data_IF_018544460224
#
_entry.id   IF_018544460224
#
_cell.length_a   1.000
_cell.length_b   1.000
_cell.length_c   1.000
_cell.angle_alpha   90.00
_cell.angle_beta   90.00
_cell.angle_gamma   90.00
#
_symmetry.space_group_name_H-M   'P 1'
#
loop_
_entity.id
_entity.type
_entity.pdbx_description
1 polymer ?
#
# COMPACT_ATOMS: atom_id res chain seq x y z
N UNK A 1 -4.25 29.86 -16.07
CA UNK A 1 -5.52 28.67 -15.76
C UNK A 1 -5.70 28.43 -14.02
N UNK A 2 -6.07 29.41 -13.41
CA UNK A 2 -6.01 28.38 -11.78
C UNK A 2 -6.29 26.94 -11.70
N UNK A 3 -5.87 26.32 -10.97
CA UNK A 3 -6.59 25.00 -11.20
C UNK A 3 -6.59 25.08 -9.69
N UNK A 4 -7.85 25.15 -9.51
CA UNK A 4 -8.65 24.98 -7.85
C UNK A 4 -7.78 23.88 -6.91
N UNK A 5 -7.46 24.31 -5.48
CA UNK A 5 -6.83 23.74 -5.18
C UNK A 5 -7.91 22.44 -4.86
N UNK A 6 -7.54 21.50 -5.24
CA UNK A 6 -8.26 19.95 -5.07
C UNK A 6 -7.64 19.44 -3.03
N UNK A 7 -8.99 19.67 -2.68
CA UNK A 7 -9.14 19.02 -1.42
C UNK A 7 -8.40 17.82 -1.49
N UNK A 8 -8.06 17.25 -0.77
CA UNK A 8 -7.52 15.63 -0.45
C UNK A 8 -9.15 15.11 -0.09
N UNK A 9 -9.45 14.07 -1.22
CA UNK A 9 -10.72 13.75 -0.74
C UNK A 9 -10.96 12.89 0.20
N UNK A 10 -12.29 12.89 0.98
CA UNK A 10 -12.38 12.03 1.92
C UNK A 10 -12.62 10.99 1.65
N UNK A 11 -11.78 10.52 2.66
CA UNK A 11 -12.05 8.65 2.20
C UNK A 11 -13.56 8.48 2.61
N UNK A 12 -14.04 7.29 1.94
CA UNK A 12 -15.27 6.40 1.79
C UNK A 12 -15.25 5.87 2.66
N UNK A 13 -15.96 5.72 3.71
CA UNK A 13 -15.86 4.88 5.27
C UNK A 13 -16.19 3.20 5.05
N UNK A 14 -17.05 3.34 4.06
CA UNK A 14 -17.39 1.97 3.14
C UNK A 14 -15.99 1.09 2.65
N UNK A 15 -15.73 1.72 1.71
CA UNK A 15 -14.72 1.55 0.90
C UNK A 15 -13.22 1.35 1.96
N UNK A 16 -13.00 2.07 2.64
CA UNK A 16 -11.72 1.91 3.96
C UNK A 16 -12.59 0.56 5.11
N UNK A 17 -13.12 0.45 4.74
CA UNK A 17 -14.29 -1.01 6.14
C UNK A 17 -13.60 -2.26 5.17
N UNK A 18 -13.78 -1.94 4.06
CA UNK A 18 -13.44 -3.27 2.68
C UNK A 18 -11.92 -3.44 2.73
N UNK A 19 -11.32 -2.38 2.57
CA UNK A 19 -10.00 -2.38 2.35
C UNK A 19 -9.36 -3.32 3.61
N UNK A 20 -9.55 -2.42 5.05
CA UNK A 20 -9.28 -2.74 6.34
C UNK A 20 -9.33 -4.40 6.84
N UNK A 21 -11.05 -4.93 6.07
CA UNK A 21 -11.34 -5.97 6.54
C UNK A 21 -9.73 -7.18 5.20
N UNK A 22 -10.16 -6.47 4.01
CA UNK A 22 -9.10 -7.17 3.08
C UNK A 22 -7.71 -7.91 3.53
N UNK A 23 -7.26 -6.56 3.92
CA UNK A 23 -5.75 -6.55 4.75
C UNK A 23 -5.72 -7.66 5.72
N UNK A 24 -6.47 -6.94 6.89
CA UNK A 24 -6.50 -8.00 8.11
C UNK A 24 -6.84 -9.48 8.09
N UNK A 25 -7.65 -9.70 6.63
CA UNK A 25 -7.50 -11.05 6.39
C UNK A 25 -6.25 -11.86 5.60
N UNK A 26 -5.85 -10.59 4.89
CA UNK A 26 -4.41 -11.12 3.72
C UNK A 26 -3.15 -11.33 5.03
N UNK A 27 -3.03 -10.56 5.72
CA UNK A 27 -2.03 -10.15 7.57
C UNK A 27 -2.72 -11.83 8.42
N UNK A 28 -3.50 -11.71 8.51
CA UNK A 28 -3.89 -13.00 9.45
C UNK A 28 -3.53 -14.64 8.54
N UNK A 29 -4.08 -14.47 7.15
CA UNK A 29 -4.38 -15.58 6.81
C UNK A 29 -3.18 -16.07 6.37
N UNK A 30 -2.15 -14.93 5.55
CA UNK A 30 -0.95 -15.17 5.50
C UNK A 30 0.34 -15.50 6.00
N UNK A 31 0.09 -14.51 7.41
CA UNK A 31 0.47 -15.09 9.13
C UNK A 31 0.71 -16.62 9.05
N UNK A 32 -0.97 -16.68 8.84
CA UNK A 32 -0.79 -18.27 9.88
C UNK A 32 -0.52 -19.22 8.38
N UNK A 33 -0.53 -18.92 7.28
CA UNK A 33 0.33 -19.96 6.19
C UNK A 33 1.87 -19.89 6.83
N UNK A 34 2.68 -18.82 7.34
CA UNK A 34 3.84 -18.69 7.31
C UNK A 34 3.87 -19.31 8.66
N UNK A 35 3.66 -19.24 10.07
CA UNK A 35 3.68 -19.85 10.99
C UNK A 35 3.23 -21.50 10.89
N UNK A 36 2.57 -21.83 9.81
CA UNK A 36 1.62 -23.39 9.92
C UNK A 36 2.95 -24.03 8.86
N UNK A 37 3.31 -23.58 8.02
CA UNK A 37 4.60 -24.42 6.66
C UNK A 37 5.55 -23.88 7.14
N UNK A 38 6.20 -23.17 7.95
CA UNK A 38 7.39 -22.03 7.57
C UNK A 38 7.68 -21.51 8.93
N UNK A 39 7.30 -22.54 10.08
CA UNK A 39 7.13 -21.05 11.49
C UNK A 39 8.84 -20.12 11.67
N UNK A 40 9.83 -20.86 11.20
CA UNK A 40 11.15 -20.45 11.06
C UNK A 40 11.30 -18.78 10.49
N UNK A 41 10.65 -18.73 9.40
CA UNK A 41 10.51 -17.82 8.47
C UNK A 41 8.97 -16.41 9.36
N UNK A 42 8.47 -17.12 10.44
CA UNK A 42 7.43 -15.96 10.70
C UNK A 42 7.92 -15.33 11.37
N UNK A 43 8.87 -14.81 12.18
CA UNK A 43 9.94 -13.83 12.62
C UNK A 43 10.07 -12.88 11.48
N UNK A 44 10.90 -13.39 10.47
CA UNK A 44 10.66 -12.90 8.97
C UNK A 44 9.78 -11.80 8.26
N UNK A 45 8.64 -12.28 8.81
CA UNK A 45 7.49 -11.36 7.83
C UNK A 45 7.08 -10.92 8.41
N UNK A 46 7.18 -10.91 10.55
CA UNK A 46 6.69 -10.46 11.21
C UNK A 46 7.45 -8.91 11.28
N UNK A 47 8.97 -9.27 11.25
CA UNK A 47 9.84 -7.81 11.19
C UNK A 47 9.43 -7.28 9.74
N UNK A 48 9.23 -7.81 8.85
CA UNK A 48 9.28 -7.22 7.35
C UNK A 48 7.57 -6.44 7.58
N UNK A 49 6.18 -7.10 8.34
CA UNK A 49 5.56 -6.44 8.77
C UNK A 49 5.46 -4.96 9.29
N UNK A 50 6.30 -5.07 10.15
CA UNK A 50 7.00 -3.90 11.51
C UNK A 50 7.78 -2.81 10.51
N UNK A 51 8.58 -3.10 9.59
CA UNK A 51 9.33 -2.40 9.22
C UNK A 51 8.33 -1.65 7.76
N UNK A 52 7.75 -2.27 7.38
CA UNK A 52 6.44 -1.22 6.58
C UNK A 52 5.66 -0.76 7.30
N UNK A 53 5.36 -0.70 8.58
CA UNK A 53 4.47 -0.11 9.42
C UNK A 53 5.17 1.07 9.98
N UNK A 54 5.74 1.01 10.76
CA UNK A 54 6.88 2.12 10.31
C UNK A 54 7.74 2.55 10.35
N UNK A 55 9.02 2.09 9.68
CA UNK A 55 9.87 2.49 9.14
C UNK A 55 9.94 2.87 7.82
N UNK A 56 9.19 2.66 7.00
CA UNK A 56 9.13 2.32 5.41
C UNK A 56 7.69 3.99 5.69
N UNK A 57 7.05 3.99 6.48
CA UNK A 57 5.86 5.34 6.60
C UNK A 57 6.57 6.30 7.12
N UNK A 58 7.68 6.14 8.21
CA UNK A 58 8.59 7.40 8.24
C UNK A 58 9.52 7.68 7.43
N UNK A 59 10.13 6.97 6.41
CA UNK A 59 11.27 7.69 5.48
C UNK A 59 9.90 8.07 4.49
N UNK A 60 8.94 7.57 4.23
CA UNK A 60 8.05 8.32 2.99
C UNK A 60 6.88 9.17 3.35
N UNK A 61 6.25 9.16 4.19
CA UNK A 61 4.58 9.39 4.89
C UNK A 61 5.37 10.65 5.63
N UNK A 62 6.34 10.96 5.93
CA UNK A 62 6.42 12.65 6.96
C UNK A 62 7.31 13.43 5.84
N UNK A 63 7.30 13.27 4.63
CA UNK A 63 7.84 14.40 3.60
C UNK A 63 6.58 14.30 2.44
N UNK A 64 5.50 13.59 2.66
CA UNK A 64 4.49 13.90 1.67
C UNK A 64 4.02 14.80 1.46
N UNK A 65 3.70 15.77 0.93
CA UNK A 65 2.69 16.79 0.64
C UNK A 65 1.71 16.49 1.20
N UNK A 66 0.94 15.51 1.27
CA UNK A 66 -0.13 14.55 2.20
C UNK A 66 -0.16 14.33 3.57
N UNK A 67 0.67 14.98 4.22
CA UNK A 67 1.14 13.94 5.79
C UNK A 67 0.20 14.35 6.71
N UNK A 68 -0.48 13.37 7.22
CA UNK A 68 -1.25 13.67 8.31
C UNK A 68 -3.23 13.11 7.17
N UNK A 69 -2.86 13.32 6.28
CA UNK A 69 -3.84 12.83 5.11
C UNK A 69 -4.31 11.14 5.57
N UNK A 70 -5.75 11.15 5.16
CA UNK A 70 -6.17 9.45 4.85
C UNK A 70 -6.01 9.08 3.73
N UNK A 71 -4.17 9.51 3.32
CA UNK A 71 -3.83 8.99 2.12
C UNK A 71 -3.63 7.16 1.61
N UNK A 72 -3.62 6.41 2.99
CA UNK A 72 -2.97 4.87 2.58
C UNK A 72 -3.92 3.75 3.52
N UNK A 73 -3.77 2.86 3.14
CA UNK A 73 -4.48 1.58 3.81
C UNK A 73 -4.37 1.73 5.33
N UNK A 74 -5.28 1.79 6.04
CA UNK A 74 -5.51 1.21 7.25
C UNK A 74 -5.23 2.78 7.77
N UNK A 75 -5.52 4.03 7.24
CA UNK A 75 -4.84 5.49 7.65
C UNK A 75 -3.65 5.51 8.13
N UNK A 76 -2.59 4.40 7.84
CA UNK A 76 -1.08 4.83 8.19
C UNK A 76 -0.56 5.92 8.09
N UNK A 77 -0.79 6.74 7.02
CA UNK A 77 -0.63 8.21 7.05
C UNK A 77 -0.84 9.00 8.11
N UNK A 78 -2.27 8.72 8.69
CA UNK A 78 -2.84 9.79 9.71
C UNK A 78 -2.27 9.00 11.38
N UNK A 79 -1.80 7.89 11.32
CA UNK A 79 -1.67 7.59 12.48
C UNK A 79 0.06 7.43 12.42
N UNK A 80 0.57 7.30 11.40
CA UNK A 80 2.16 7.87 11.59
C UNK A 80 2.41 9.03 11.89
N UNK A 81 1.35 10.49 11.73
CA UNK A 81 1.26 11.57 11.80
C UNK A 81 1.32 11.59 13.48
N UNK A 82 0.81 10.96 14.41
CA UNK A 82 0.69 11.16 15.63
C UNK A 82 2.61 10.28 16.45
N UNK A 83 2.73 9.95 15.87
CA UNK A 83 4.44 9.17 16.21
C UNK A 83 5.35 9.73 15.55
N UNK A 84 5.61 10.73 14.79
CA UNK A 84 6.32 11.57 14.00
C UNK A 84 6.04 13.00 13.49
N UNK A 85 7.14 13.70 13.41
CA UNK A 85 7.57 15.04 12.91
C UNK A 85 6.91 15.36 11.24
N UNK A 86 6.38 15.85 10.63
CA UNK A 86 6.87 16.29 9.54
C UNK A 86 7.70 16.54 9.23
N UNK A 87 8.69 16.47 7.95
CA UNK A 87 9.90 16.52 7.60
C UNK A 87 10.03 16.68 6.21
N UNK A 88 9.80 17.88 5.42
CA UNK A 88 9.31 18.27 4.22
C UNK A 88 11.02 18.31 3.58
N UNK A 89 11.41 19.12 4.37
CA UNK A 89 12.94 19.13 3.80
C UNK A 89 14.26 17.90 3.24
N UNK A 90 13.72 16.72 3.81
CA UNK A 90 14.14 15.59 4.00
C UNK A 90 14.15 14.78 2.50
N UNK A 91 15.33 14.80 1.97
CA UNK A 91 15.68 13.76 0.98
C UNK A 91 14.97 12.79 0.80
N UNK A 92 13.71 12.28 -0.05
CA UNK A 92 13.31 11.02 -0.23
C UNK A 92 14.57 10.27 -0.98
N UNK A 93 15.28 9.11 0.23
CA UNK A 93 16.19 8.61 0.23
C UNK A 93 15.80 7.33 -0.56
N UNK A 94 16.78 6.57 -1.43
CA UNK A 94 16.79 5.11 -1.93
C UNK A 94 16.25 4.39 -0.87
N UNK A 95 16.77 4.82 0.47
CA UNK A 95 16.71 4.07 1.21
C UNK A 95 15.01 3.62 1.83
N UNK A 96 14.21 4.15 1.34
CA UNK A 96 12.79 4.55 1.94
C UNK A 96 12.16 3.75 0.76
N UNK A 97 12.10 3.93 -0.26
CA UNK A 97 11.69 2.93 -1.41
C UNK A 97 11.95 1.48 -1.22
N UNK A 98 13.26 1.44 -0.96
CA UNK A 98 14.00 0.04 -1.09
C UNK A 98 13.27 -0.75 0.31
N UNK A 99 13.17 -0.07 1.45
CA UNK A 99 12.53 -0.42 2.62
C UNK A 99 11.56 -1.05 2.58
N UNK A 100 10.13 0.07 2.01
CA UNK A 100 8.56 -0.28 1.41
C UNK A 100 8.48 -1.62 0.53
N UNK A 101 9.50 -1.09 -0.68
CA UNK A 101 9.81 -2.30 -1.67
C UNK A 101 9.59 -3.98 -1.21
N UNK A 102 10.90 -4.02 -0.39
CA UNK A 102 11.20 -5.46 0.29
C UNK A 102 10.70 -5.63 1.82
N UNK A 103 9.66 -4.67 2.55
CA UNK A 103 8.66 -5.24 3.25
C UNK A 103 7.38 -5.84 2.70
N UNK A 104 6.87 -5.27 1.52
CA UNK A 104 5.87 -5.51 1.15
C UNK A 104 6.27 -6.64 0.41
N UNK A 105 7.04 -7.08 -0.38
CA UNK A 105 7.96 -7.73 -1.33
C UNK A 105 7.93 -9.84 -0.21
N UNK A 106 8.20 -8.67 1.22
CA UNK A 106 8.32 -10.55 2.18
C UNK A 106 6.83 -10.41 2.60
N UNK A 107 6.08 -9.61 2.91
CA UNK A 107 4.62 -9.81 3.17
C UNK A 107 3.95 -10.67 2.20
N UNK A 108 4.31 -10.51 1.30
CA UNK A 108 3.18 -10.59 0.06
C UNK A 108 4.08 -12.41 -0.22
N UNK A 109 4.80 -11.97 -0.49
CA UNK A 109 5.30 -13.47 -1.24
C UNK A 109 5.59 -14.62 -0.21
N UNK A 110 6.19 -14.33 0.88
CA UNK A 110 6.86 -15.36 1.94
C UNK A 110 5.75 -16.50 2.15
N UNK A 111 4.49 -15.59 2.47
CA UNK A 111 3.09 -16.60 2.83
C UNK A 111 2.79 -17.60 1.19
N UNK A 112 2.69 -17.27 -0.09
CA UNK A 112 2.81 -17.59 -1.01
C UNK A 112 4.19 -18.71 -1.61
N UNK A 113 5.19 -18.54 -1.37
CA UNK A 113 6.09 -19.92 -0.66
C UNK A 113 6.19 -20.83 -0.21
N UNK A 114 5.62 -20.31 1.39
CA UNK A 114 5.21 -21.25 2.57
C UNK A 114 4.20 -22.32 2.20
N UNK A 115 3.10 -21.79 1.55
CA UNK A 115 2.17 -22.65 1.34
C UNK A 115 2.18 -23.15 -0.29
N UNK A 116 3.54 -23.28 -1.08
CA UNK A 116 3.62 -23.63 -2.37
C UNK A 116 3.37 -25.27 -2.85
N UNK A 117 3.64 -25.92 -1.30
CA UNK A 117 3.35 -27.16 -1.75
C UNK A 117 2.01 -27.72 -1.51
N UNK A 118 1.08 -27.15 -0.77
CA UNK A 118 -0.06 -26.67 -0.79
C UNK A 118 -1.18 -26.11 -1.66
N UNK A 119 -1.42 -26.96 -3.19
CA UNK A 119 -2.41 -25.85 -4.39
C UNK A 119 -2.99 -25.36 -3.84
N UNK A 120 -4.15 -25.99 -2.69
CA UNK A 120 -5.70 -25.46 -2.31
C UNK A 120 -5.06 -23.98 -1.48
N UNK A 121 -4.09 -24.16 -0.39
CA UNK A 121 -4.33 -23.15 0.23
C UNK A 121 -3.48 -21.93 -0.28
N UNK A 122 -2.44 -22.30 -1.65
CA UNK A 122 -1.50 -21.19 -2.23
C UNK A 122 -2.63 -20.71 -3.27
N UNK A 123 -3.88 -21.50 -3.79
CA UNK A 123 -5.13 -20.56 -4.61
C UNK A 123 -5.84 -19.81 -3.72
N UNK A 124 -5.93 -19.67 -2.50
CA UNK A 124 -7.08 -19.25 -1.53
C UNK A 124 -5.95 -18.18 -0.94
N UNK A 125 -4.72 -18.48 -0.67
CA UNK A 125 -3.74 -16.52 -0.74
C UNK A 125 -3.87 -15.79 -1.64
N UNK A 126 -3.51 -16.41 -3.03
CA UNK A 126 -3.54 -15.97 -4.28
C UNK A 126 -4.97 -14.59 -4.24
N UNK A 127 -6.07 -15.46 -4.21
CA UNK A 127 -7.57 -14.81 -4.08
C UNK A 127 -7.36 -13.66 -3.06
N UNK A 128 -6.79 -13.90 -1.90
CA UNK A 128 -6.85 -12.67 -0.58
C UNK A 128 -5.92 -11.84 -1.49
N UNK A 129 -5.05 -12.39 -1.69
CA UNK A 129 -3.95 -11.04 -2.07
C UNK A 129 -4.56 -10.50 -3.03
N UNK A 130 -4.55 -10.89 -4.20
CA UNK A 130 -5.48 -10.21 -5.50
C UNK A 130 -6.90 -9.49 -5.23
N UNK A 131 -7.72 -9.84 -4.46
CA UNK A 131 -8.75 -8.55 -3.91
C UNK A 131 -8.36 -7.80 -2.59
N UNK A 132 -7.74 -7.70 -2.18
CA UNK A 132 -6.69 -7.10 -1.05
C UNK A 132 -5.67 -6.07 -2.17
N UNK A 133 -4.99 -6.13 -3.27
CA UNK A 133 -4.62 -5.51 -3.68
C UNK A 133 -4.80 -4.54 -5.09
N UNK A 134 -6.42 -5.28 -5.36
CA UNK A 134 -7.32 -4.61 -5.99
C UNK A 134 -8.00 -3.61 -5.44
N UNK A 135 -8.44 -3.92 -3.88
CA UNK A 135 -9.19 -2.62 -3.01
C UNK A 135 -7.82 -1.54 -2.92
N UNK A 136 -6.45 -2.14 -2.51
CA UNK A 136 -5.79 -1.28 -2.15
C UNK A 136 -5.48 0.01 -3.31
N UNK A 137 -5.43 -0.71 -4.46
CA UNK A 137 -5.11 -0.03 -5.45
C UNK A 137 -6.20 1.05 -5.65
N UNK A 138 -7.52 0.47 -6.07
CA UNK A 138 -8.80 1.43 -5.76
C UNK A 138 -8.48 2.37 -5.21
N UNK A 139 -9.09 2.16 -3.82
CA UNK A 139 -9.26 2.92 -2.49
C UNK A 139 -8.13 4.12 -2.13
N UNK A 140 -6.97 3.37 -2.57
CA UNK A 140 -5.59 4.26 -1.87
C UNK A 140 -4.75 4.75 -3.60
N UNK A 141 -4.17 3.78 -4.00
CA UNK A 141 -3.21 4.20 -4.59
C UNK A 141 -3.19 4.94 -5.77
N UNK A 142 -4.81 4.60 -6.40
CA UNK A 142 -5.21 5.69 -7.58
C UNK A 142 -5.44 6.76 -7.26
N UNK A 143 -6.18 7.30 -5.83
CA UNK A 143 -6.39 8.69 -5.51
C UNK A 143 -4.96 9.10 -5.05
N UNK A 144 -4.16 8.61 -4.40
CA UNK A 144 -2.57 9.03 -4.36
C UNK A 144 -1.98 9.71 -5.59
N UNK A 145 -2.02 8.95 -6.62
CA UNK A 145 -1.54 9.06 -8.13
C UNK A 145 -2.37 10.20 -8.53
N UNK A 146 -3.83 10.41 -8.55
CA UNK A 146 -4.06 11.49 -9.35
C UNK A 146 -3.91 12.85 -8.65
N UNK A 147 -4.22 12.89 -7.40
CA UNK A 147 -4.02 14.19 -6.50
C UNK A 147 -2.51 14.51 -6.12
N UNK A 148 -1.21 13.86 -6.70
CA UNK A 148 -0.49 14.18 -5.89
C UNK A 148 0.51 15.53 -6.69
N UNK A 149 1.22 15.87 -6.23
CA UNK A 149 1.87 17.18 -7.67
C UNK A 149 3.45 16.38 -7.35
N UNK A 150 3.90 16.20 -6.24
CA UNK A 150 5.35 15.03 -6.59
C UNK A 150 5.47 14.76 -6.97
N UNK A 151 6.84 15.23 -8.04
CA UNK A 151 7.68 14.48 -9.26
C UNK A 151 8.14 13.40 -8.93
N UNK A 152 8.28 13.06 -7.92
CA UNK A 152 8.92 11.81 -7.25
C UNK A 152 8.41 10.92 -7.44
N UNK A 153 6.69 11.34 -7.31
CA UNK A 153 6.21 10.08 -7.20
C UNK A 153 5.62 9.27 -8.75
N UNK A 154 5.92 10.36 -9.76
CA UNK A 154 5.43 9.81 -11.14
C UNK A 154 7.04 9.05 -11.89
N UNK A 155 7.89 9.23 -11.39
CA UNK A 155 9.14 8.59 -11.54
C UNK A 155 9.51 7.30 -11.21
N UNK A 156 9.54 7.54 -9.49
CA UNK A 156 9.44 6.06 -9.34
C UNK A 156 8.62 5.28 -8.69
N UNK A 157 6.65 5.82 -8.51
CA UNK A 157 6.19 5.05 -7.88
C UNK A 157 5.39 3.70 -9.15
N UNK A 158 5.60 2.39 -8.99
CA UNK A 158 4.94 2.09 -9.51
C UNK A 158 3.91 1.84 -10.00
N UNK A 159 2.77 2.16 -8.87
CA UNK A 159 1.40 2.32 -9.20
C UNK A 159 0.67 3.24 -10.27
N UNK A 160 2.00 4.20 -10.06
CA UNK A 160 1.57 5.60 -11.39
C UNK A 160 1.20 5.29 -12.46
N UNK A 161 2.12 4.88 -13.10
CA UNK A 161 1.81 3.84 -14.63
C UNK A 161 0.65 3.44 -14.75
N UNK A 162 0.24 2.72 -13.56
CA UNK A 162 -0.98 1.84 -13.92
C UNK A 162 -1.92 2.79 -14.03
N UNK A 163 -2.01 3.49 -12.79
CA UNK A 163 -2.93 4.66 -12.84
C UNK A 163 -3.30 5.41 -13.83
N UNK A 164 -2.35 5.72 -14.59
CA UNK A 164 -2.42 6.53 -15.81
C UNK A 164 -2.67 5.93 -17.21
N UNK A 165 -2.42 4.76 -16.96
CA UNK A 165 -3.19 3.36 -17.96
C UNK A 165 -4.85 3.05 -18.15
N UNK A 166 -5.31 3.24 -16.24
CA UNK A 166 -6.69 2.49 -16.34
C UNK A 166 -7.19 4.21 -16.53
N UNK A 167 -7.17 4.87 -16.25
CA UNK A 167 -7.90 6.36 -15.76
C UNK A 167 -7.87 6.68 -17.63
N UNK A 168 -7.01 6.44 -18.26
CA UNK A 168 -7.25 6.71 -20.01
C UNK A 168 -8.48 5.69 -20.48
N UNK A 169 -8.13 4.72 -19.96
CA UNK A 169 -9.88 3.61 -20.36
C UNK A 169 -10.59 3.74 -19.89
N UNK A 170 -10.76 4.55 -18.23
CA UNK A 170 -12.38 5.10 -17.89
C UNK A 170 -12.57 6.26 -18.48
N UNK A 171 -12.04 7.21 -18.90
CA UNK A 171 -11.76 8.24 -19.68
C UNK A 171 -12.55 8.03 -21.63
N UNK A 172 -12.23 6.90 -21.85
CA UNK A 172 -12.99 6.51 -23.10
C UNK A 172 -14.12 5.58 -22.93
N UNK A 173 -14.04 5.25 -21.99
CA UNK A 173 -15.51 5.06 -21.61
C UNK A 173 -16.94 5.74 -20.82
N UNK A 174 -16.36 6.97 -20.72
CA UNK A 174 -17.27 8.13 -20.89
C UNK A 174 -17.52 8.70 -21.78
N UNK A 175 -16.80 8.73 -22.94
CA UNK A 175 -16.93 9.21 -24.17
C UNK A 175 -17.87 8.33 -25.80
N UNK A 176 -18.35 7.29 -25.32
CA UNK A 176 -19.13 6.47 -25.64
C UNK A 176 -20.13 6.33 -25.40
#
# INVERSE_FOLDING_TARGET
MIECEAAWPSADTREQAVLICLGLALLAYGGGLVARFRRRWFCLWLAALLLWSFLSKYLICTRCESYGKPCDFCYGGKYAALFFKPQPERTLDASGMITEGVSVALISLLPAVAAREDKRELALYLVVLTAFQAALYHVCCSKCVIHSRESWKRDICPNYKVAKVLNRLSGRASKG
#
